data_IF_707998661049
#
_entry.id   IF_707998661049
#
_cell.length_a   1.000
_cell.length_b   1.000
_cell.length_c   1.000
_cell.angle_alpha   90.00
_cell.angle_beta   90.00
_cell.angle_gamma   90.00
#
_symmetry.space_group_name_H-M   'P 1'
#
loop_
_entity.id
_entity.type
_entity.pdbx_description
1 polymer ?
#
# COMPACT_ATOMS: atom_id res chain seq x y z
N UNK A 1 -24.66 -7.92 -6.02
CA UNK A 1 -24.45 -9.63 -6.20
C UNK A 1 -24.38 -9.68 -4.95
N UNK A 2 -24.82 -11.48 -4.91
CA UNK A 2 -25.36 -11.92 -3.18
C UNK A 2 -23.70 -12.74 -3.17
N UNK A 3 -23.88 -12.77 -1.70
CA UNK A 3 -22.15 -13.71 -0.89
C UNK A 3 -21.96 -14.96 -1.85
N UNK A 4 -22.65 -15.19 -2.20
CA UNK A 4 -22.69 -16.71 -3.18
C UNK A 4 -21.62 -16.12 -4.50
N UNK A 5 -22.23 -15.03 -5.27
CA UNK A 5 -22.19 -14.91 -6.51
C UNK A 5 -20.28 -14.27 -6.08
N UNK A 6 -20.41 -13.55 -5.18
CA UNK A 6 -18.94 -12.77 -4.81
C UNK A 6 -17.71 -13.56 -4.53
N UNK A 7 -18.41 -14.70 -4.14
CA UNK A 7 -17.25 -16.11 -3.46
C UNK A 7 -16.64 -16.79 -4.79
N UNK A 8 -17.64 -16.56 -5.73
CA UNK A 8 -17.57 -17.50 -7.13
C UNK A 8 -16.55 -16.47 -8.01
N UNK A 9 -16.18 -15.09 -7.60
CA UNK A 9 -15.27 -13.93 -8.05
C UNK A 9 -14.45 -13.62 -7.30
N UNK A 10 -14.52 -14.15 -5.97
CA UNK A 10 -13.18 -13.64 -5.39
C UNK A 10 -11.74 -13.79 -5.96
N UNK A 11 -10.89 -13.45 -6.20
CA UNK A 11 -9.55 -13.00 -6.56
C UNK A 11 -9.38 -14.11 -6.08
N UNK A 12 -9.04 -15.11 -4.89
CA UNK A 12 -8.67 -15.89 -4.19
C UNK A 12 -8.78 -17.49 -5.18
N UNK A 13 -9.95 -17.23 -5.71
CA UNK A 13 -9.79 -18.20 -6.52
C UNK A 13 -9.01 -19.19 -7.53
N UNK A 14 -8.14 -17.44 -7.97
CA UNK A 14 -6.79 -17.89 -8.46
C UNK A 14 -6.15 -18.61 -7.85
N UNK A 15 -5.70 -18.32 -6.46
CA UNK A 15 -4.89 -18.87 -5.55
C UNK A 15 -5.55 -20.20 -5.58
N UNK A 16 -6.34 -20.86 -4.98
CA UNK A 16 -6.96 -22.07 -4.79
C UNK A 16 -6.96 -22.72 -6.07
N UNK A 17 -7.00 -22.44 -7.04
CA UNK A 17 -6.94 -23.30 -8.48
C UNK A 17 -5.25 -23.18 -8.55
N UNK A 18 -4.54 -22.46 -8.20
CA UNK A 18 -2.88 -22.61 -8.60
C UNK A 18 -2.18 -23.56 -7.53
N UNK A 19 -3.41 -24.20 -5.93
CA UNK A 19 -2.65 -25.21 -5.20
C UNK A 19 -3.85 -26.49 -5.10
N UNK A 20 -4.32 -26.76 -6.19
CA UNK A 20 -5.40 -27.61 -6.88
C UNK A 20 -6.67 -28.20 -6.05
N UNK A 21 -7.09 -27.38 -6.09
CA UNK A 21 -8.32 -27.21 -4.84
C UNK A 21 -7.96 -27.02 -3.42
N UNK A 22 -6.87 -26.11 -3.03
CA UNK A 22 -7.24 -25.66 -1.65
C UNK A 22 -6.22 -26.32 -0.89
N UNK A 23 -5.96 -25.97 0.58
CA UNK A 23 -5.00 -26.63 1.57
C UNK A 23 -5.29 -28.00 1.80
N UNK A 24 -6.56 -28.30 1.74
CA UNK A 24 -7.75 -29.37 1.84
C UNK A 24 -8.00 -29.82 3.32
N UNK A 25 -8.79 -30.58 4.42
CA UNK A 25 -9.26 -30.83 5.44
C UNK A 25 -8.11 -31.54 6.02
N UNK A 26 -7.38 -30.92 7.23
CA UNK A 26 -6.22 -31.68 7.91
C UNK A 26 -4.84 -31.55 7.04
N UNK A 27 -5.25 -30.59 6.24
CA UNK A 27 -3.71 -30.05 5.38
C UNK A 27 -2.93 -28.84 6.04
N UNK A 28 -1.57 -28.77 6.47
CA UNK A 28 -0.81 -27.70 6.61
C UNK A 28 -0.51 -26.78 5.86
N UNK A 29 -0.44 -25.72 5.61
CA UNK A 29 0.04 -24.61 5.02
C UNK A 29 1.04 -23.99 5.38
N UNK A 30 2.02 -23.01 5.00
CA UNK A 30 3.13 -22.16 5.58
C UNK A 30 2.72 -20.75 4.78
N UNK A 31 2.77 -19.66 4.53
CA UNK A 31 3.20 -18.43 3.83
C UNK A 31 4.28 -17.89 4.70
N UNK A 32 5.56 -17.46 3.67
CA UNK A 32 6.60 -17.20 3.93
C UNK A 32 7.16 -15.76 3.31
N UNK A 33 7.93 -15.25 3.73
CA UNK A 33 8.33 -13.99 3.49
C UNK A 33 9.55 -12.98 4.44
N UNK A 34 10.17 -12.53 3.60
CA UNK A 34 10.72 -10.93 4.71
C UNK A 34 9.72 -10.20 5.41
N UNK A 35 10.43 -9.69 6.16
CA UNK A 35 9.47 -8.61 7.33
C UNK A 35 8.78 -7.89 6.47
N UNK A 36 7.79 -7.29 6.89
CA UNK A 36 6.91 -6.17 6.39
C UNK A 36 6.26 -6.20 4.87
N UNK A 37 6.30 -7.79 4.33
CA UNK A 37 6.38 -7.97 2.82
C UNK A 37 4.62 -8.41 2.97
N UNK A 38 3.53 -8.24 3.82
CA UNK A 38 2.34 -8.26 3.96
C UNK A 38 1.78 -9.93 4.51
N UNK A 39 2.56 -10.92 4.82
CA UNK A 39 2.00 -12.31 5.26
C UNK A 39 0.89 -12.35 5.99
N UNK A 40 0.63 -11.53 6.92
CA UNK A 40 -0.94 -11.14 7.83
C UNK A 40 -1.93 -10.84 6.89
N UNK A 41 -1.71 -9.97 5.87
CA UNK A 41 -2.94 -9.65 4.79
C UNK A 41 -3.07 -10.52 3.93
N UNK A 42 -2.41 -11.37 3.25
CA UNK A 42 -2.47 -12.33 2.63
C UNK A 42 -3.49 -13.64 3.33
N UNK A 43 -3.05 -13.89 4.72
CA UNK A 43 -3.89 -14.71 5.86
C UNK A 43 -4.64 -14.30 6.04
N UNK A 44 -4.94 -13.28 6.09
CA UNK A 44 -6.52 -12.61 6.38
C UNK A 44 -7.20 -12.59 5.35
N UNK A 45 -6.95 -12.52 4.28
CA UNK A 45 -7.40 -13.11 2.88
C UNK A 45 -7.60 -14.03 2.41
N UNK A 46 -6.91 -15.26 2.81
CA UNK A 46 -7.51 -16.77 2.97
C UNK A 46 -8.59 -16.94 3.84
N UNK A 47 -8.51 -16.45 4.92
CA UNK A 47 -9.47 -15.82 6.35
C UNK A 47 -10.41 -15.92 5.58
N UNK A 48 -10.71 -14.63 5.36
CA UNK A 48 -12.16 -14.30 4.80
C UNK A 48 -12.29 -14.60 3.69
N UNK A 49 -12.24 -15.33 2.45
CA UNK A 49 -12.41 -15.79 1.43
C UNK A 49 -13.30 -17.19 1.91
N UNK A 50 -12.89 -17.97 3.16
CA UNK A 50 -13.22 -18.83 3.76
C UNK A 50 -14.60 -18.57 4.73
N UNK A 51 -14.85 -16.90 5.33
CA UNK A 51 -15.74 -16.53 6.20
C UNK A 51 -16.72 -16.46 5.41
N UNK A 52 -16.10 -15.97 4.09
CA UNK A 52 -17.62 -15.59 2.95
C UNK A 52 -18.36 -17.20 2.63
N UNK A 53 -17.78 -17.90 2.75
CA UNK A 53 -18.20 -19.43 2.11
C UNK A 53 -18.84 -20.30 3.47
N UNK A 54 -19.52 -19.35 4.72
CA UNK A 54 -19.87 -19.80 5.77
C UNK A 54 -19.12 -20.87 6.67
N UNK A 55 -17.65 -20.80 6.72
CA UNK A 55 -16.61 -21.70 6.55
C UNK A 55 -16.54 -20.84 8.28
N UNK A 56 -16.11 -21.37 9.46
CA UNK A 56 -15.85 -20.52 11.06
C UNK A 56 -14.35 -20.72 10.66
N UNK A 57 -13.58 -19.53 11.14
CA UNK A 57 -12.18 -19.43 11.11
C UNK A 57 -11.58 -18.68 12.64
N UNK A 58 -10.80 -19.59 13.06
CA UNK A 58 -10.24 -19.20 14.49
C UNK A 58 -8.89 -18.45 13.72
N UNK A 59 -8.39 -17.37 14.27
CA UNK A 59 -7.33 -16.23 13.59
C UNK A 59 -6.36 -16.40 15.41
N UNK A 60 -5.41 -16.86 15.26
CA UNK A 60 -4.37 -16.27 16.48
C UNK A 60 -3.02 -15.64 15.94
N UNK A 61 -2.99 -14.90 16.45
CA UNK A 61 -2.02 -14.06 16.31
C UNK A 61 -0.85 -13.64 17.36
N UNK A 62 0.50 -13.94 17.11
CA UNK A 62 1.51 -14.18 18.02
C UNK A 62 2.28 -12.94 17.65
N UNK A 63 2.18 -11.49 16.86
CA UNK A 63 2.66 -10.44 16.14
C UNK A 63 1.34 -9.21 16.56
N UNK A 64 0.54 -9.40 16.66
CA UNK A 64 -0.46 -8.46 16.19
C UNK A 64 -1.32 -8.72 17.47
N UNK A 65 -1.69 -7.25 17.69
CA UNK A 65 -3.42 -7.48 19.02
C UNK A 65 -4.00 -7.17 18.23
N UNK A 66 -5.76 -7.96 18.85
CA UNK A 66 -6.46 -8.22 18.25
C UNK A 66 -7.54 -7.01 17.46
N UNK A 67 -7.05 -5.78 18.09
CA UNK A 67 -7.90 -4.92 17.42
C UNK A 67 -7.02 -4.67 16.14
N UNK A 68 -5.72 -4.63 15.76
CA UNK A 68 -5.14 -4.66 14.62
C UNK A 68 -5.23 -5.42 13.47
N UNK A 69 -5.88 -6.74 14.07
CA UNK A 69 -5.90 -8.06 13.59
C UNK A 69 -7.59 -7.76 12.75
N UNK A 70 -8.29 -7.34 13.44
CA UNK A 70 -9.56 -6.86 12.75
C UNK A 70 -9.73 -5.81 12.11
N UNK A 71 -8.51 -4.87 12.22
CA UNK A 71 -8.81 -3.08 11.44
C UNK A 71 -8.34 -3.83 9.35
N UNK A 72 -7.37 -5.00 9.66
CA UNK A 72 -7.23 -5.71 8.42
C UNK A 72 -7.99 -6.16 8.23
N UNK A 73 -8.97 -7.24 8.63
CA UNK A 73 -10.48 -7.84 8.20
C UNK A 73 -11.23 -6.36 7.87
N UNK A 74 -11.15 -5.87 8.52
CA UNK A 74 -12.36 -4.32 8.15
C UNK A 74 -12.15 -4.04 6.52
N UNK A 75 -11.28 -3.54 6.63
CA UNK A 75 -10.21 -2.83 5.80
C UNK A 75 -10.84 -3.87 4.22
N UNK A 76 -9.51 -5.10 4.36
CA UNK A 76 -10.27 -5.62 3.63
C UNK A 76 -11.30 -6.45 2.60
N UNK A 77 -12.32 -6.93 3.93
CA UNK A 77 -13.81 -6.86 3.83
C UNK A 77 -13.91 -5.60 2.81
N UNK A 78 -14.02 -4.26 3.30
CA UNK A 78 -14.81 -3.23 2.77
C UNK A 78 -14.28 -3.32 1.15
N UNK A 79 -12.81 -3.45 0.87
CA UNK A 79 -12.66 -3.00 -0.48
C UNK A 79 -13.18 -4.55 -1.38
N UNK A 80 -13.60 -5.53 -0.98
CA UNK A 80 -13.68 -6.90 -1.46
C UNK A 80 -15.53 -6.31 -1.38
N UNK A 81 -16.53 -5.79 -0.86
CA UNK A 81 -17.49 -5.49 -0.92
C UNK A 81 -17.72 -4.24 -1.86
N UNK A 82 -16.60 -3.19 -1.90
CA UNK A 82 -17.23 -2.12 -3.08
C UNK A 82 -16.88 -2.65 -4.36
N UNK A 83 -15.79 -3.67 -4.32
CA UNK A 83 -15.19 -4.06 -5.82
C UNK A 83 -16.25 -4.82 -6.66
N UNK A 84 -16.94 -5.60 -5.63
CA UNK A 84 -18.24 -7.00 -6.35
C UNK A 84 -19.44 -6.46 -6.08
N UNK A 85 -19.17 -5.11 -5.97
CA UNK A 85 -20.49 -4.68 -5.65
C UNK A 85 -21.42 -5.23 -4.68
N UNK A 86 -21.14 -6.13 -3.41
CA UNK A 86 -21.99 -6.81 -2.28
C UNK A 86 -22.94 -5.78 -2.53
N UNK A 87 -24.15 -7.06 -2.16
CA UNK A 87 -25.64 -6.61 -1.75
C UNK A 87 -25.45 -6.59 0.13
N UNK A 88 -25.87 -5.68 0.79
CA UNK A 88 -26.53 -5.44 1.61
C UNK A 88 -24.74 -5.90 3.07
N UNK A 89 -23.55 -4.88 2.70
CA UNK A 89 -22.57 -5.06 3.28
C UNK A 89 -22.48 -5.43 4.53
N UNK A 90 -23.38 -4.55 4.97
CA UNK A 90 -23.30 -4.71 7.06
C UNK A 90 -24.04 -6.30 6.96
N UNK A 91 -25.14 -6.66 6.27
CA UNK A 91 -25.43 -8.15 7.24
C UNK A 91 -24.62 -9.33 6.94
N UNK A 92 -23.66 -9.26 5.64
CA UNK A 92 -22.61 -9.76 5.77
C UNK A 92 -21.58 -9.88 6.02
N UNK A 93 -21.25 -8.69 6.55
CA UNK A 93 -20.07 -7.97 7.82
C UNK A 93 -20.57 -8.75 9.17
N UNK A 94 -21.53 -8.55 9.53
CA UNK A 94 -22.30 -9.18 10.69
C UNK A 94 -22.31 -10.65 10.80
N UNK A 95 -22.26 -11.34 9.55
CA UNK A 95 -22.18 -12.75 9.31
C UNK A 95 -20.28 -13.55 9.80
N UNK A 96 -19.88 -12.66 8.64
CA UNK A 96 -17.92 -12.67 9.48
C UNK A 96 -17.80 -12.38 10.44
N UNK A 97 -18.39 -11.39 11.09
CA UNK A 97 -17.82 -11.60 12.71
C UNK A 97 -18.72 -12.61 13.33
N UNK A 98 -19.72 -13.31 13.32
CA UNK A 98 -20.55 -14.70 14.05
C UNK A 98 -19.25 -15.66 13.75
N UNK A 99 -18.77 -15.86 12.39
CA UNK A 99 -18.04 -16.96 12.13
C UNK A 99 -16.57 -16.56 12.54
N UNK A 100 -16.42 -15.68 12.89
CA UNK A 100 -14.83 -15.81 13.05
C UNK A 100 -14.47 -15.30 14.92
N UNK A 101 -13.24 -16.28 15.54
CA UNK A 101 -12.67 -15.77 16.43
C UNK A 101 -11.08 -15.48 16.68
N UNK A 102 -11.14 -14.12 17.04
CA UNK A 102 -9.41 -13.48 17.09
C UNK A 102 -9.03 -13.81 18.44
N UNK A 103 -7.91 -14.45 18.54
CA UNK A 103 -6.98 -14.27 19.72
C UNK A 103 -5.52 -13.66 19.51
N UNK A 104 -4.84 -12.75 20.57
CA UNK A 104 -3.39 -12.65 20.35
C UNK A 104 -2.96 -13.34 21.47
N UNK A 105 -1.71 -13.56 21.17
CA UNK A 105 -0.95 -14.10 22.38
C UNK A 105 0.56 -13.27 22.65
N UNK A 106 0.67 -11.87 22.17
CA UNK A 106 1.72 -10.80 21.95
C UNK A 106 2.01 -11.07 23.59
N UNK A 107 3.40 -10.68 23.41
CA UNK A 107 4.48 -10.65 24.72
C UNK A 107 5.04 -11.72 25.18
N UNK A 108 5.09 -13.04 24.47
CA UNK A 108 6.00 -14.24 24.48
C UNK A 108 7.14 -14.11 24.05
N UNK A 109 8.56 -13.39 24.81
CA UNK A 109 9.52 -13.96 23.99
C UNK A 109 10.33 -15.38 23.92
N UNK A 110 10.47 -15.65 22.68
CA UNK A 110 10.81 -17.15 22.55
C UNK A 110 12.27 -17.46 23.22
N UNK A 111 12.41 -17.99 24.75
CA UNK A 111 13.50 -19.12 24.57
C UNK A 111 13.29 -20.27 24.09
N UNK A 112 13.62 -21.01 24.28
CA UNK A 112 14.09 -22.71 23.55
C UNK A 112 13.24 -22.96 24.72
N UNK A 113 13.12 -22.46 26.47
CA UNK A 113 12.12 -23.33 27.48
C UNK A 113 10.41 -22.83 26.61
N UNK A 114 10.81 -20.84 25.77
CA UNK A 114 9.29 -20.48 25.73
C UNK A 114 8.78 -21.15 24.13
N UNK A 115 9.62 -22.54 23.38
CA UNK A 115 8.80 -23.10 22.18
C UNK A 115 7.61 -23.72 22.70
N UNK A 116 7.77 -24.44 23.82
CA UNK A 116 7.06 -25.50 24.14
C UNK A 116 6.22 -24.80 25.11
N UNK A 117 6.08 -23.89 25.55
CA UNK A 117 4.79 -22.77 26.71
C UNK A 117 4.13 -22.08 25.38
N UNK A 118 4.57 -21.81 23.93
CA UNK A 118 4.11 -21.21 22.98
C UNK A 118 2.98 -22.45 22.22
N UNK A 119 3.50 -23.48 22.29
CA UNK A 119 2.64 -24.67 21.48
C UNK A 119 1.82 -25.15 22.60
N UNK A 120 1.87 -25.19 23.61
CA UNK A 120 0.99 -25.52 24.57
C UNK A 120 -0.45 -24.58 24.81
N UNK A 121 0.25 -22.85 24.73
CA UNK A 121 -1.08 -21.99 24.48
C UNK A 121 -1.40 -22.04 23.25
N UNK A 122 -0.79 -21.80 21.93
CA UNK A 122 -1.46 -22.37 20.89
C UNK A 122 -2.73 -23.34 21.20
N UNK A 123 -2.50 -24.73 21.65
CA UNK A 123 -3.23 -25.82 21.73
C UNK A 123 -4.50 -25.69 22.98
N UNK A 124 -3.88 -25.05 23.75
CA UNK A 124 -4.85 -24.41 24.81
C UNK A 124 -5.95 -23.52 24.39
N UNK A 125 -5.25 -22.75 23.61
CA UNK A 125 -6.38 -21.56 22.76
C UNK A 125 -7.19 -22.44 21.68
N UNK A 126 -6.55 -22.91 21.06
CA UNK A 126 -7.61 -24.29 19.97
C UNK A 126 -8.86 -25.01 20.57
N UNK A 127 -8.04 -26.21 22.03
CA UNK A 127 -9.14 -26.27 22.91
C UNK A 127 -10.28 -25.81 23.65
N UNK A 128 -10.09 -24.72 24.18
CA UNK A 128 -11.08 -23.44 24.36
C UNK A 128 -11.73 -22.85 23.29
N UNK A 129 -11.06 -22.74 22.08
CA UNK A 129 -12.33 -22.27 21.47
C UNK A 129 -13.26 -23.53 21.00
N UNK A 130 -13.41 -24.72 21.40
CA UNK A 130 -13.90 -25.85 20.64
C UNK A 130 -14.61 -26.16 21.84
N UNK A 131 -14.29 -26.36 23.28
CA UNK A 131 -14.81 -26.90 24.51
C UNK A 131 -15.05 -25.60 25.37
N UNK A 132 -14.97 -24.83 25.16
CA UNK A 132 -15.38 -23.59 26.08
C UNK A 132 -16.32 -22.31 24.91
N UNK A 133 -15.81 -22.20 23.98
CA UNK A 133 -16.76 -21.01 23.16
C UNK A 133 -17.36 -22.18 22.31
N UNK A 134 -17.51 -23.19 22.03
CA UNK A 134 -18.44 -24.07 21.32
C UNK A 134 -18.20 -23.80 19.52
N UNK A 135 -16.74 -23.60 19.43
CA UNK A 135 -16.18 -22.55 18.32
C UNK A 135 -15.49 -23.73 17.69
N UNK A 136 -16.06 -24.58 17.13
CA UNK A 136 -15.28 -25.50 15.65
C UNK A 136 -15.11 -24.81 14.99
N UNK A 137 -13.63 -24.59 14.31
CA UNK A 137 -13.24 -23.99 13.05
C UNK A 137 -12.93 -24.68 11.94
N UNK A 138 -13.43 -24.44 11.00
CA UNK A 138 -13.20 -25.19 10.10
C UNK A 138 -11.50 -24.62 9.24
N UNK A 139 -10.98 -23.69 9.75
CA UNK A 139 -9.48 -22.73 9.11
C UNK A 139 -9.02 -22.79 10.39
N UNK A 140 -7.75 -22.85 10.88
CA UNK A 140 -6.96 -22.45 11.94
C UNK A 140 -6.12 -21.27 11.29
N UNK A 141 -5.74 -20.39 11.42
CA UNK A 141 -4.28 -19.11 11.08
C UNK A 141 -3.92 -18.93 12.40
N UNK A 142 -2.38 -19.68 11.91
CA UNK A 142 -1.63 -18.99 13.18
C UNK A 142 -0.29 -17.92 12.70
N UNK A 143 -0.75 -16.38 12.90
CA UNK A 143 -0.17 -15.64 12.84
C UNK A 143 1.51 -15.30 13.44
N UNK A 144 2.58 -15.41 12.90
CA UNK A 144 3.62 -15.72 13.39
C UNK A 144 4.55 -16.42 14.36
N UNK A 145 4.42 -17.78 13.44
CA UNK A 145 5.00 -18.89 14.14
C UNK A 145 5.98 -19.26 14.31
N UNK A 146 6.80 -19.18 15.20
CA UNK A 146 8.16 -19.18 15.26
C UNK A 146 8.97 -20.65 14.71
N UNK A 147 9.18 -20.65 13.66
CA UNK A 147 10.06 -22.09 12.50
C UNK A 147 11.04 -22.08 12.99
N UNK A 148 12.20 -20.73 13.92
CA UNK A 148 13.28 -21.23 14.02
C UNK A 148 13.77 -21.88 15.42
N UNK A 149 13.00 -21.55 16.04
CA UNK A 149 12.72 -22.54 17.31
C UNK A 149 11.70 -23.71 16.98
N UNK A 150 11.40 -24.06 16.08
CA UNK A 150 10.40 -24.98 15.97
C UNK A 150 10.83 -26.35 16.21
N UNK A 151 10.44 -27.82 17.30
CA UNK A 151 10.53 -28.81 16.70
C UNK A 151 9.57 -30.01 16.13
N UNK A 152 10.06 -30.95 15.48
CA UNK A 152 9.46 -32.23 14.84
C UNK A 152 8.23 -32.45 15.19
N UNK A 153 8.40 -32.55 16.80
CA UNK A 153 6.95 -33.05 17.10
C UNK A 153 6.22 -31.82 17.65
N UNK A 154 6.19 -30.62 17.37
CA UNK A 154 5.59 -29.62 17.74
C UNK A 154 4.57 -29.45 16.24
N UNK A 155 5.48 -29.48 15.33
CA UNK A 155 4.78 -29.49 13.84
C UNK A 155 4.15 -30.76 13.63
N UNK A 156 3.80 -31.88 14.26
CA UNK A 156 3.31 -33.07 14.42
C UNK A 156 2.31 -32.82 15.14
N UNK A 157 2.33 -32.40 16.08
CA UNK A 157 0.83 -31.85 16.96
C UNK A 157 0.14 -31.36 16.16
N UNK A 158 0.67 -29.98 15.79
CA UNK A 158 0.12 -29.29 15.07
C UNK A 158 -1.12 -29.65 13.66
N UNK A 159 -0.22 -30.70 13.19
CA UNK A 159 -0.99 -31.60 11.99
C UNK A 159 -1.72 -32.36 12.46
N UNK A 160 -1.58 -32.87 13.58
CA UNK A 160 -2.62 -33.77 14.31
C UNK A 160 -3.66 -33.23 14.97
N UNK A 161 -3.80 -31.38 15.28
CA UNK A 161 -4.53 -30.88 15.59
C UNK A 161 -5.39 -30.39 14.05
N UNK A 162 -5.22 -30.06 13.29
CA UNK A 162 -5.77 -29.89 11.87
C UNK A 162 -6.46 -30.86 11.76
N UNK A 163 -5.88 -32.30 11.62
CA UNK A 163 -6.75 -33.85 11.23
C UNK A 163 -7.79 -33.63 12.31
N UNK A 164 -7.71 -33.58 13.63
CA UNK A 164 -8.76 -33.84 14.71
C UNK A 164 -9.81 -33.48 14.03
N UNK A 165 -9.57 -32.54 14.07
CA UNK A 165 -10.69 -30.68 13.83
C UNK A 165 -11.18 -30.74 12.13
N UNK A 166 -10.69 -31.76 11.22
CA UNK A 166 -10.76 -31.62 9.98
C UNK A 166 -10.60 -29.88 9.64
N UNK A 167 -9.88 -29.79 10.02
CA UNK A 167 -9.84 -28.16 10.21
C UNK A 167 -8.31 -27.60 9.01
N UNK A 168 -8.51 -26.71 7.83
CA UNK A 168 -7.25 -26.60 7.33
C UNK A 168 -6.39 -25.78 8.32
N UNK A 169 -4.80 -25.78 8.18
CA UNK A 169 -4.43 -25.26 9.26
C UNK A 169 -2.89 -24.21 8.78
N UNK A 170 -3.11 -22.60 8.51
CA UNK A 170 -2.24 -21.76 8.09
C UNK A 170 -1.67 -21.44 8.88
N UNK A 171 0.11 -21.25 9.02
CA UNK A 171 1.24 -20.77 9.43
C UNK A 171 1.53 -19.98 9.06
N UNK A 172 2.24 -18.58 9.16
CA UNK A 172 2.92 -17.58 8.40
C UNK A 172 4.62 -17.88 9.39
N UNK A 173 5.37 -17.36 8.75
CA UNK A 173 6.58 -16.93 9.42
C UNK A 173 7.53 -16.31 8.62
N UNK A 174 8.71 -15.40 8.84
CA UNK A 174 9.78 -14.62 8.24
C UNK A 174 10.82 -15.66 7.79
N UNK A 175 11.48 -15.37 6.54
CA UNK A 175 12.83 -15.74 6.20
C UNK A 175 13.18 -14.79 6.00
N UNK A 176 14.58 -15.23 5.93
CA UNK A 176 16.02 -14.34 5.24
C UNK A 176 15.84 -14.46 4.04
N UNK A 177 15.85 -15.78 3.27
CA UNK A 177 15.91 -15.99 2.24
C UNK A 177 15.54 -14.53 1.33
N UNK A 178 16.13 -14.60 -0.05
CA UNK A 178 16.25 -13.30 -0.88
C UNK A 178 15.66 -14.32 -2.18
N UNK A 179 15.92 -15.31 -2.59
CA UNK A 179 16.49 -16.01 -3.36
C UNK A 179 15.05 -17.81 -2.89
N UNK A 180 14.34 -17.93 -3.78
CA UNK A 180 13.79 -19.55 -3.35
C UNK A 180 13.59 -20.14 -4.79
N UNK A 181 13.67 -21.27 -4.45
CA UNK A 181 13.77 -22.37 -5.54
C UNK A 181 12.23 -23.16 -5.70
N UNK A 182 11.73 -23.29 -6.07
CA UNK A 182 10.14 -23.98 -6.68
C UNK A 182 10.89 -25.86 -6.03
N UNK A 183 9.79 -26.42 -5.40
CA UNK A 183 9.67 -27.53 -5.07
C UNK A 183 11.24 -27.56 -3.88
N UNK A 184 11.41 -26.67 -3.84
CA UNK A 184 12.40 -26.47 -2.16
C UNK A 184 11.90 -25.15 -1.39
N UNK A 185 12.10 -25.74 -0.25
CA UNK A 185 11.90 -24.47 1.24
C UNK A 185 13.26 -24.22 1.51
N UNK A 186 12.98 -22.46 1.87
CA UNK A 186 14.34 -21.75 2.30
C UNK A 186 14.13 -22.37 4.23
N UNK A 187 15.32 -21.86 4.67
CA UNK A 187 15.31 -22.16 6.49
C UNK A 187 14.87 -20.97 6.96
N UNK A 188 14.16 -21.27 8.05
CA UNK A 188 13.85 -22.80 8.74
C UNK A 188 13.11 -23.46 8.28
N UNK A 189 12.25 -23.39 7.29
CA UNK A 189 10.81 -24.07 6.75
C UNK A 189 11.75 -25.41 5.96
N UNK A 190 12.81 -25.17 5.32
CA UNK A 190 13.77 -26.69 4.81
C UNK A 190 13.30 -28.12 5.55
N UNK A 191 13.64 -27.52 6.97
CA UNK A 191 13.52 -29.03 7.79
C UNK A 191 12.44 -29.83 8.20
N UNK A 192 11.00 -28.72 7.80
CA UNK A 192 9.87 -29.35 7.84
C UNK A 192 8.87 -29.75 6.12
N UNK A 193 9.66 -29.73 5.40
CA UNK A 193 9.19 -29.30 3.92
C UNK A 193 8.18 -30.90 4.00
N UNK A 194 8.55 -32.12 4.61
CA UNK A 194 7.57 -33.10 3.86
C UNK A 194 6.63 -33.57 4.63
N UNK A 195 6.69 -32.71 5.62
CA UNK A 195 5.42 -32.69 6.48
C UNK A 195 4.12 -31.61 6.42
N UNK A 196 4.51 -30.39 5.55
CA UNK A 196 3.58 -29.24 4.62
C UNK A 196 3.12 -29.37 4.05
N UNK A 197 2.36 -29.30 3.19
CA UNK A 197 1.17 -29.45 2.19
C UNK A 197 1.40 -28.39 1.50
N UNK A 198 0.98 -27.31 1.85
CA UNK A 198 1.29 -25.96 0.85
C UNK A 198 2.23 -25.11 1.18
N UNK A 199 3.24 -24.35 0.45
CA UNK A 199 4.32 -23.62 1.28
C UNK A 199 4.34 -22.38 -0.04
N UNK A 200 3.65 -21.27 0.24
CA UNK A 200 3.30 -19.94 -0.31
C UNK A 200 4.70 -18.83 -0.16
N UNK A 201 5.53 -18.65 -0.75
CA UNK A 201 6.71 -17.36 -0.56
C UNK A 201 5.89 -16.20 -1.19
N UNK A 202 5.87 -14.91 -0.25
CA UNK A 202 5.96 -13.87 -0.96
C UNK A 202 6.93 -13.32 -1.45
N UNK A 203 6.77 -13.14 -2.91
CA UNK A 203 7.95 -12.17 -3.05
C UNK A 203 8.04 -10.30 -3.53
N UNK A 204 8.49 -9.88 -2.73
CA UNK A 204 8.55 -8.31 -2.66
C UNK A 204 8.87 -8.05 -4.13
N UNK A 205 7.75 -7.34 -5.27
CA UNK A 205 8.45 -6.79 -6.30
C UNK A 205 7.71 -5.28 -7.15
N UNK A 206 8.72 -3.92 -6.50
CA UNK A 206 8.37 -2.43 -6.51
C UNK A 206 7.25 -2.31 -6.05
N UNK A 207 5.87 -2.24 -6.39
CA UNK A 207 4.63 -1.79 -6.38
C UNK A 207 3.84 -2.97 -6.17
N UNK A 208 4.22 -4.18 -6.34
CA UNK A 208 3.60 -5.02 -6.59
C UNK A 208 3.99 -6.42 -5.47
N UNK A 209 3.17 -7.24 -5.18
CA UNK A 209 3.62 -8.63 -4.19
C UNK A 209 3.15 -9.96 -5.17
N UNK A 210 4.57 -10.60 -5.86
CA UNK A 210 3.93 -11.70 -6.26
C UNK A 210 3.66 -12.96 -5.02
N UNK A 211 3.14 -13.73 -5.37
CA UNK A 211 3.37 -15.23 -4.89
C UNK A 211 3.80 -16.24 -5.43
N UNK A 212 4.57 -17.16 -4.54
CA UNK A 212 5.41 -18.15 -5.15
C UNK A 212 5.16 -19.71 -4.72
N UNK A 213 4.23 -20.18 -5.50
CA UNK A 213 4.22 -21.79 -4.72
C UNK A 213 5.66 -22.35 -5.11
N UNK A 214 6.10 -22.55 -3.50
CA UNK A 214 7.03 -23.76 -3.31
C UNK A 214 7.11 -25.17 -3.60
N UNK A 215 5.56 -25.33 -2.65
CA UNK A 215 5.36 -27.05 -2.57
C UNK A 215 4.05 -27.02 -2.73
N UNK A 216 3.19 -27.63 -3.78
CA UNK A 216 1.58 -27.98 -3.48
C UNK A 216 1.57 -29.69 -3.53
N UNK A 217 1.41 -30.14 -1.76
CA UNK A 217 1.30 -31.11 -1.90
C UNK A 217 2.37 -32.00 -2.02
N UNK A 218 2.37 -33.38 -3.30
CA UNK A 218 3.15 -33.91 -3.79
C UNK A 218 3.28 -33.42 -5.30
N UNK A 219 2.39 -32.51 -5.33
CA UNK A 219 2.73 -32.17 -6.97
C UNK A 219 3.97 -31.75 -7.60
N UNK A 220 4.71 -31.78 -8.51
CA UNK A 220 6.22 -31.35 -9.25
C UNK A 220 5.52 -30.43 -9.97
N UNK A 221 4.57 -30.11 -10.78
CA UNK A 221 4.20 -29.07 -11.66
C UNK A 221 3.81 -27.91 -11.05
N UNK A 222 4.73 -27.44 -10.07
CA UNK A 222 4.20 -25.95 -9.86
C UNK A 222 3.92 -24.62 -10.41
N UNK A 223 2.40 -24.67 -10.56
CA UNK A 223 2.55 -23.49 -11.43
C UNK A 223 2.32 -22.30 -10.75
N UNK A 224 3.01 -21.61 -11.64
CA UNK A 224 3.01 -19.94 -11.42
C UNK A 224 1.85 -19.59 -11.34
N UNK A 225 1.93 -19.00 -9.44
CA UNK A 225 0.69 -18.41 -9.33
C UNK A 225 0.46 -16.52 -9.84
N UNK A 226 -0.74 -16.62 -10.48
CA UNK A 226 -0.70 -15.36 -11.24
C UNK A 226 -1.10 -13.95 -10.56
N UNK A 227 -1.64 -14.74 -9.11
CA UNK A 227 -1.96 -13.71 -8.65
C UNK A 227 -0.24 -12.69 -8.27
N UNK A 228 -1.61 -11.53 -8.00
CA UNK A 228 -0.37 -10.06 -7.82
C UNK A 228 -1.58 -8.97 -6.45
N UNK A 229 -0.40 -8.87 -5.76
CA UNK A 229 -1.09 -7.64 -4.52
C UNK A 229 -0.45 -6.77 -4.90
N UNK A 230 -1.10 -5.35 -4.33
CA UNK A 230 -0.49 -4.45 -4.00
C UNK A 230 -0.14 -3.92 -2.79
N UNK A 231 1.76 -3.85 -3.30
CA UNK A 231 2.28 -3.69 -1.51
C UNK A 231 2.33 -2.80 -1.26
N UNK A 232 1.68 -1.81 -0.36
CA UNK A 232 0.93 -0.85 0.34
C UNK A 232 -0.68 -1.51 0.68
N UNK A 233 -1.44 -1.83 0.07
CA UNK A 233 -2.64 -2.15 0.31
C UNK A 233 -2.89 -3.61 0.45
N UNK A 234 -2.42 -4.50 -0.12
CA UNK A 234 -1.99 -5.94 -0.25
C UNK A 234 -3.14 -6.16 -1.29
N UNK A 235 -3.57 -5.50 -1.45
CA UNK A 235 -5.42 -5.83 -1.99
C UNK A 235 -4.91 -6.71 -3.53
N UNK A 236 -5.61 -7.44 -4.39
CA UNK A 236 -5.28 -8.15 -5.25
C UNK A 236 -5.32 -7.11 -6.61
N UNK A 237 -4.64 -7.45 -7.34
CA UNK A 237 -4.07 -6.95 -8.68
C UNK A 237 -4.81 -7.67 -9.36
N UNK A 238 -5.45 -7.13 -10.91
CA UNK A 238 -6.06 -7.99 -11.65
C UNK A 238 -5.10 -8.76 -12.76
N UNK A 239 -5.05 -9.72 -12.92
CA UNK A 239 -4.34 -10.01 -14.02
C UNK A 239 -4.08 -9.78 -15.35
N UNK A 240 -4.93 -9.17 -15.91
CA UNK A 240 -4.87 -8.52 -16.96
C UNK A 240 -4.52 -6.81 -17.03
N UNK A 241 -4.56 -6.25 -15.99
CA UNK A 241 -3.97 -4.99 -15.53
C UNK A 241 -2.47 -5.04 -15.85
N UNK A 242 -1.57 -4.42 -15.86
CA UNK A 242 -0.49 -4.31 -15.95
C UNK A 242 -0.09 -3.31 -14.33
N UNK A 243 0.75 -3.48 -13.45
CA UNK A 243 0.97 -2.57 -12.22
C UNK A 243 1.01 -1.41 -12.40
N UNK A 244 0.52 -0.31 -11.63
CA UNK A 244 0.59 0.72 -11.69
C UNK A 244 1.71 1.61 -12.35
N UNK A 245 2.82 0.53 -11.95
CA UNK A 245 4.16 0.85 -12.87
C UNK A 245 4.25 0.89 -14.05
N UNK A 246 4.04 -0.49 -14.86
CA UNK A 246 4.06 -0.47 -15.96
C UNK A 246 2.82 -0.25 -16.66
N UNK A 247 1.85 0.23 -16.31
CA UNK A 247 0.64 0.31 -17.26
C UNK A 247 1.49 1.91 -17.73
N UNK A 248 1.27 1.55 -19.17
CA UNK A 248 1.31 3.16 -20.25
C UNK A 248 0.20 3.86 -19.64
N UNK A 249 0.56 4.74 -18.85
CA UNK A 249 -0.22 5.96 -18.63
C UNK A 249 -0.62 7.05 -20.05
N UNK A 250 -1.96 6.72 -20.30
CA UNK A 250 -2.37 7.82 -21.46
C UNK A 250 -2.31 8.83 -20.42
N UNK A 251 -1.37 9.87 -21.01
CA UNK A 251 -1.10 10.90 -20.89
C UNK A 251 -2.69 12.15 -20.81
N UNK A 252 -3.52 11.92 -21.60
CA UNK A 252 -4.84 12.83 -21.69
C UNK A 252 -5.58 12.75 -20.68
N UNK A 253 -5.47 11.45 -20.18
CA UNK A 253 -6.15 11.16 -18.48
C UNK A 253 -5.64 12.08 -17.42
N UNK A 254 -4.43 12.63 -17.54
CA UNK A 254 -3.41 12.80 -16.30
C UNK A 254 -2.86 15.04 -16.75
N UNK A 255 -3.87 15.45 -15.83
CA UNK A 255 -3.67 16.98 -15.62
C UNK A 255 -2.93 17.65 -14.49
N UNK A 256 -2.19 18.65 -15.19
CA UNK A 256 -1.09 19.43 -14.62
C UNK A 256 -1.91 20.81 -13.94
N UNK A 257 -1.84 21.12 -12.36
CA UNK A 257 -2.39 21.73 -11.67
C UNK A 257 -1.20 22.89 -11.19
N UNK A 258 -1.01 24.24 -11.97
CA UNK A 258 0.12 24.62 -12.00
C UNK A 258 -0.31 26.23 -11.66
N UNK A 259 0.92 27.17 -11.54
CA UNK A 259 0.26 28.52 -11.41
C UNK A 259 0.45 29.24 -13.18
N UNK A 260 1.58 28.37 -13.53
CA UNK A 260 2.33 28.42 -15.22
C UNK A 260 3.12 30.00 -14.89
N UNK A 261 3.61 30.68 -13.71
CA UNK A 261 4.80 31.34 -13.30
C UNK A 261 6.25 31.08 -14.39
N UNK A 262 6.81 31.58 -15.05
CA UNK A 262 8.45 31.65 -15.55
C UNK A 262 9.37 30.10 -14.63
N UNK A 263 9.79 29.46 -15.12
CA UNK A 263 11.20 28.71 -14.73
C UNK A 263 10.39 26.99 -14.36
N UNK A 264 10.16 26.70 -13.50
CA UNK A 264 9.89 25.67 -13.19
C UNK A 264 8.80 24.80 -13.71
N UNK A 265 7.47 26.09 -12.80
CA UNK A 265 5.92 25.71 -13.38
C UNK A 265 5.83 25.74 -15.12
N UNK A 266 6.83 26.65 -15.70
CA UNK A 266 6.59 26.72 -17.31
C UNK A 266 7.05 25.40 -18.21
N UNK A 267 7.93 24.88 -17.16
CA UNK A 267 8.73 23.53 -17.62
C UNK A 267 7.75 22.62 -17.45
N UNK A 268 7.20 22.61 -16.26
CA UNK A 268 5.88 21.68 -16.56
C UNK A 268 5.09 21.60 -17.24
N UNK A 269 4.47 22.62 -17.69
CA UNK A 269 3.73 22.61 -18.49
C UNK A 269 3.83 22.12 -19.83
N UNK A 270 5.20 22.89 -20.45
CA UNK A 270 6.34 22.55 -21.47
C UNK A 270 5.99 21.02 -21.53
N UNK A 271 6.42 19.91 -20.78
CA UNK A 271 6.10 18.61 -20.80
C UNK A 271 5.27 18.21 -20.76
N UNK A 272 3.67 19.06 -20.04
CA UNK A 272 2.63 18.58 -19.73
C UNK A 272 1.86 18.73 -21.36
N UNK A 273 2.24 19.50 -22.11
CA UNK A 273 1.78 19.69 -23.75
C UNK A 273 2.52 18.71 -24.88
N UNK A 274 3.54 18.63 -24.38
CA UNK A 274 4.84 17.87 -25.17
C UNK A 274 3.79 16.16 -25.08
N UNK A 275 3.75 15.90 -24.11
CA UNK A 275 3.15 14.60 -24.00
C UNK A 275 1.35 14.29 -24.12
N UNK A 276 1.07 15.19 -24.17
CA UNK A 276 -0.74 15.63 -24.76
C UNK A 276 -1.51 15.72 -23.18
N UNK A 277 -0.75 15.92 -22.13
CA UNK A 277 -2.03 16.30 -20.47
C UNK A 277 -2.79 17.27 -20.95
N UNK A 278 -3.71 17.40 -19.97
CA UNK A 278 -4.12 18.61 -20.09
C UNK A 278 -3.44 19.59 -19.12
N UNK A 279 -3.42 20.83 -18.93
CA UNK A 279 -2.62 21.70 -18.05
C UNK A 279 -3.94 23.17 -17.48
N UNK A 280 -3.99 22.88 -16.38
CA UNK A 280 -4.58 24.32 -15.54
C UNK A 280 -3.92 24.98 -14.74
N UNK A 281 -3.56 26.50 -15.24
CA UNK A 281 -2.82 27.01 -14.83
C UNK A 281 -3.88 28.57 -13.81
N UNK A 282 -3.72 28.39 -12.70
CA UNK A 282 -4.15 29.39 -11.84
C UNK A 282 -3.77 30.80 -11.73
N UNK A 283 -4.74 31.55 -11.73
CA UNK A 283 -3.84 32.92 -11.80
C UNK A 283 -5.08 33.96 -11.77
N UNK A 284 -4.86 35.50 -11.46
CA UNK A 284 -5.58 36.82 -11.39
C UNK A 284 -5.76 37.72 -12.15
N UNK A 285 -6.59 38.78 -11.75
CA UNK A 285 -6.13 39.88 -12.95
C UNK A 285 -5.48 40.87 -12.21
N UNK A 286 -4.52 41.01 -13.24
CA UNK A 286 -3.56 41.79 -12.75
C UNK A 286 -2.31 40.99 -12.54
N UNK A 287 -1.89 39.44 -12.55
CA UNK A 287 -1.02 38.72 -12.61
C UNK A 287 0.10 38.76 -13.91
N UNK A 288 1.15 39.33 -13.54
CA UNK A 288 2.21 39.80 -14.60
C UNK A 288 3.38 38.53 -14.57
N UNK A 289 3.55 37.57 -13.86
CA UNK A 289 4.67 37.22 -13.26
C UNK A 289 4.53 35.69 -14.36
N UNK A 290 3.62 35.18 -14.96
CA UNK A 290 3.08 34.30 -15.98
C UNK A 290 3.45 34.25 -16.71
N UNK A 291 4.24 33.40 -17.34
CA UNK A 291 5.07 32.73 -18.67
C UNK A 291 3.98 31.82 -19.58
N UNK A 292 3.26 31.37 -19.21
CA UNK A 292 2.42 30.01 -19.76
C UNK A 292 0.94 30.33 -20.35
N UNK A 293 0.12 30.81 -21.36
CA UNK A 293 -0.83 31.27 -21.63
C UNK A 293 -2.00 29.96 -22.04
N UNK A 294 -1.63 28.90 -22.37
CA UNK A 294 -2.36 27.44 -22.12
C UNK A 294 -3.03 26.86 -20.50
N UNK A 295 -4.37 27.06 -21.12
CA UNK A 295 -4.81 26.36 -20.09
C UNK A 295 -5.44 27.14 -18.80
N UNK A 296 -5.16 28.73 -18.87
CA UNK A 296 -5.29 29.51 -17.51
C UNK A 296 -6.74 29.66 -17.22
N UNK A 297 -6.77 29.46 -15.64
CA UNK A 297 -7.50 29.57 -14.93
C UNK A 297 -7.65 30.84 -14.56
N UNK A 298 -8.50 31.82 -14.79
CA UNK A 298 -8.52 33.18 -14.01
C UNK A 298 -9.46 33.08 -13.10
N UNK A 299 -9.07 33.22 -11.53
CA UNK A 299 -9.56 33.23 -9.82
C UNK A 299 -10.03 34.16 -10.18
N UNK A 300 -11.57 34.59 -10.07
CA UNK A 300 -12.08 35.68 -9.67
C UNK A 300 -12.18 35.87 -8.03
N UNK A 301 -12.23 37.31 -7.30
CA UNK A 301 -12.27 37.64 -5.79
C UNK A 301 -12.86 36.94 -5.05
N UNK A 302 -13.50 36.30 -5.58
CA UNK A 302 -14.90 35.73 -4.44
C UNK A 302 -14.11 34.27 -4.35
N UNK A 303 -13.19 34.00 -5.64
CA UNK A 303 -12.96 32.53 -5.38
C UNK A 303 -11.87 32.20 -4.90
N UNK A 304 -10.50 33.44 -5.09
CA UNK A 304 -9.53 33.89 -4.10
C UNK A 304 -9.78 33.73 -2.93
N UNK A 305 -11.10 34.40 -2.03
CA UNK A 305 -11.24 34.07 -0.91
C UNK A 305 -11.82 33.09 -0.56
N UNK A 306 -11.79 32.13 -0.89
CA UNK A 306 -12.01 30.46 -0.53
C UNK A 306 -10.70 29.85 -0.65
N UNK A 307 -9.35 30.68 -1.04
CA UNK A 307 -8.39 29.93 -0.66
C UNK A 307 -7.47 31.09 0.42
N UNK A 308 -8.66 31.75 1.17
CA UNK A 308 -7.89 32.78 2.21
C UNK A 308 -6.79 32.07 3.12
N UNK A 309 -6.12 32.37 3.92
CA UNK A 309 -5.29 32.24 4.92
C UNK A 309 -4.80 33.17 5.79
N UNK A 310 -4.92 33.30 6.59
CA UNK A 310 -3.77 34.28 7.91
C UNK A 310 -2.19 33.94 7.24
N UNK A 311 -2.10 35.38 7.29
CA UNK A 311 -0.41 35.87 6.55
C UNK A 311 0.55 35.59 7.61
N UNK A 312 -0.16 35.70 9.19
CA UNK A 312 0.41 34.98 9.89
C UNK A 312 0.43 33.54 10.49
N UNK A 313 -0.59 33.01 10.09
CA UNK A 313 -0.10 31.48 10.27
C UNK A 313 0.54 30.81 8.91
N UNK A 314 1.23 31.75 7.83
CA UNK A 314 1.95 30.93 6.63
C UNK A 314 3.13 31.31 7.56
N UNK A 315 3.36 32.62 7.42
CA UNK A 315 4.40 33.39 8.35
C UNK A 315 5.67 32.46 8.93
N UNK A 316 4.83 31.44 10.48
CA UNK A 316 4.69 30.99 11.24
C UNK A 316 5.63 29.67 11.30
N UNK A 317 4.74 29.28 9.64
CA UNK A 317 4.86 27.79 9.04
C UNK A 317 6.12 28.26 8.26
N UNK A 318 6.25 29.13 7.72
CA UNK A 318 7.21 28.82 7.01
C UNK A 318 8.79 28.94 7.73
N UNK A 319 8.67 29.13 9.04
CA UNK A 319 9.56 30.74 9.67
C UNK A 319 10.26 31.53 8.98
N UNK A 320 9.73 32.18 8.33
CA UNK A 320 9.74 33.95 7.53
C UNK A 320 8.83 34.80 7.89
N UNK A 321 8.86 35.92 7.69
CA UNK A 321 7.76 37.31 7.37
C UNK A 321 8.08 37.26 5.73
N UNK A 322 6.46 36.88 5.67
CA UNK A 322 6.07 37.15 4.11
C UNK A 322 5.64 38.31 3.69
N UNK A 323 5.87 39.56 2.58
CA UNK A 323 5.00 40.63 2.84
C UNK A 323 3.65 40.37 2.61
N UNK A 324 3.17 41.93 3.18
CA UNK A 324 1.73 41.85 2.77
C UNK A 324 1.21 42.65 1.97
N UNK A 325 1.79 42.59 0.58
CA UNK A 325 1.72 43.10 -0.33
C UNK A 325 0.80 42.13 -1.46
N UNK A 326 -0.59 42.96 -1.53
CA UNK A 326 -1.59 41.89 -2.10
C UNK A 326 -1.14 41.24 -2.98
N UNK A 327 0.09 41.54 -4.07
CA UNK A 327 0.14 40.44 -4.68
C UNK A 327 0.35 39.24 -4.65
N UNK A 328 1.13 39.45 -3.32
CA UNK A 328 1.54 38.38 -2.70
C UNK A 328 0.84 37.40 -2.08
N UNK A 329 -0.32 38.02 -1.14
CA UNK A 329 -1.34 37.35 -1.13
C UNK A 329 -2.02 36.39 -2.17
N UNK A 330 -2.95 37.32 -2.86
CA UNK A 330 -3.11 36.21 -4.93
C UNK A 330 -2.30 35.55 -4.86
N UNK A 331 -0.69 35.13 -4.90
CA UNK A 331 -0.18 34.07 -5.03
C UNK A 331 -0.23 32.92 -4.75
N UNK A 332 -0.45 33.41 -3.21
CA UNK A 332 -0.15 32.31 -2.22
C UNK A 332 -1.70 31.70 -2.06
N UNK A 333 -2.80 32.41 -2.53
CA UNK A 333 -4.15 32.25 -2.98
C UNK A 333 -4.30 30.75 -4.21
N UNK A 334 -3.82 31.12 -5.18
CA UNK A 334 -3.72 30.18 -6.14
C UNK A 334 -2.83 29.20 -5.96
N UNK A 335 -1.94 29.21 -4.86
CA UNK A 335 -0.76 27.61 -4.35
C UNK A 335 -1.82 26.87 -4.25
N UNK A 336 -2.95 27.35 -3.20
CA UNK A 336 -3.81 26.86 -2.58
C UNK A 336 -5.14 25.70 -3.59
N UNK A 337 -5.31 26.59 -4.95
CA UNK A 337 -6.10 25.75 -5.50
C UNK A 337 -5.25 25.04 -6.59
N UNK A 338 -3.97 24.84 -6.81
CA UNK A 338 -3.12 24.05 -7.10
C UNK A 338 -3.06 22.99 -6.26
N UNK A 339 -2.41 23.19 -5.16
CA UNK A 339 -2.51 21.59 -4.15
C UNK A 339 -3.83 21.26 -3.67
N UNK A 340 -4.98 22.20 -3.86
CA UNK A 340 -6.21 21.04 -3.61
C UNK A 340 -6.48 20.59 -4.38
N UNK A 341 -6.50 21.26 -5.70
CA UNK A 341 -7.39 20.02 -7.06
C UNK A 341 -6.04 18.72 -7.14
N UNK A 342 -4.65 18.63 -6.57
CA UNK A 342 -4.31 18.16 -6.91
C UNK A 342 -3.69 16.48 -5.82
N UNK A 343 -3.58 15.38 -6.17
CA UNK A 343 -3.72 14.08 -5.61
C UNK A 343 -2.06 13.83 -5.31
N UNK A 344 -1.27 14.61 -6.07
CA UNK A 344 0.28 14.29 -5.64
C UNK A 344 1.26 15.59 -6.05
N UNK A 345 2.48 15.86 -5.88
CA UNK A 345 2.68 17.80 -5.66
C UNK A 345 4.15 17.31 -6.05
N UNK A 346 5.03 17.87 -6.96
CA UNK A 346 6.24 17.95 -7.41
C UNK A 346 6.33 19.18 -7.46
N UNK A 347 7.35 19.51 -6.60
CA UNK A 347 8.46 20.49 -6.54
C UNK A 347 9.41 20.39 -6.65
N UNK A 348 10.13 21.92 -7.13
CA UNK A 348 11.28 21.72 -7.72
C UNK A 348 12.38 23.03 -7.47
N UNK A 349 13.14 22.88 -5.98
CA UNK A 349 13.52 24.29 -5.21
C UNK A 349 14.72 23.67 -4.62
N UNK A 350 14.73 24.37 -3.71
CA UNK A 350 15.72 24.57 -2.36
C UNK A 350 15.46 23.79 -0.93
N UNK A 351 15.51 22.68 -0.66
CA UNK A 351 15.60 22.26 0.98
C UNK A 351 16.41 23.26 1.70
N UNK A 352 15.87 23.76 2.70
CA UNK A 352 16.35 24.58 3.73
C UNK A 352 16.77 23.57 5.49
N UNK A 353 17.71 24.23 5.86
CA UNK A 353 17.66 23.08 7.00
C UNK A 353 16.86 23.14 8.21
N UNK A 354 16.08 24.04 8.19
CA UNK A 354 15.07 23.44 8.92
C UNK A 354 13.55 23.37 8.00
N UNK A 355 14.01 22.12 7.23
CA UNK A 355 13.51 21.23 6.54
C UNK A 355 12.30 22.33 5.33
N UNK A 356 12.10 23.21 5.33
CA UNK A 356 11.30 23.91 4.55
C UNK A 356 11.50 24.45 3.34
N UNK A 357 11.00 24.76 2.02
CA UNK A 357 11.39 24.79 0.67
C UNK A 357 11.42 26.40 0.41
N UNK A 358 12.55 26.79 -0.38
CA UNK A 358 12.56 27.99 -0.09
C UNK A 358 11.57 28.90 -1.26
N UNK A 359 11.30 30.03 -1.01
CA UNK A 359 10.10 30.76 -1.46
C UNK A 359 9.71 31.01 -1.46
N UNK A 360 8.00 31.27 -2.19
CA UNK A 360 6.73 30.93 -2.35
C UNK A 360 6.04 30.03 -2.79
N UNK A 361 6.91 28.92 -3.30
CA UNK A 361 6.68 27.19 -3.23
C UNK A 361 6.95 26.64 -2.26
N UNK A 362 7.46 26.92 -1.30
CA UNK A 362 7.13 26.20 0.26
C UNK A 362 6.27 25.90 0.28
N UNK A 363 5.55 27.40 0.36
CA UNK A 363 3.72 27.32 0.94
C UNK A 363 3.06 26.26 0.28
N UNK A 364 3.17 25.96 -0.96
CA UNK A 364 2.54 24.81 -1.89
C UNK A 364 3.28 23.15 -0.96
N UNK A 365 4.54 23.08 -1.11
CA UNK A 365 4.82 22.16 -0.29
C UNK A 365 4.74 21.82 1.44
N UNK A 366 4.03 22.76 2.31
CA UNK A 366 3.63 23.24 3.23
C UNK A 366 2.11 22.97 3.64
N UNK A 367 1.35 23.21 2.68
CA UNK A 367 0.16 22.56 1.87
C UNK A 367 -0.31 21.32 2.10
N UNK A 368 0.77 20.51 0.84
CA UNK A 368 0.85 19.03 1.04
C UNK A 368 1.44 18.30 1.77
N UNK A 369 2.28 18.56 2.94
CA UNK A 369 2.07 18.94 4.49
C UNK A 369 1.46 18.18 5.22
N UNK A 370 0.66 19.42 5.18
CA UNK A 370 -0.30 19.49 6.49
C UNK A 370 -1.34 18.75 5.80
N UNK A 371 -2.05 18.25 4.55
CA UNK A 371 -3.15 17.81 3.84
C UNK A 371 -2.62 15.87 3.44
N UNK A 372 -1.32 15.76 4.28
CA UNK A 372 -0.72 14.25 4.06
C UNK A 372 -0.72 14.17 2.75
N UNK A 373 -0.58 15.15 1.65
CA UNK A 373 -0.48 14.74 0.00
C UNK A 373 0.97 14.07 -0.21
N UNK A 374 1.26 12.68 -1.51
CA UNK A 374 2.49 12.89 -1.38
C UNK A 374 3.11 14.11 -2.11
N UNK A 375 4.36 13.90 -1.30
CA UNK A 375 5.47 15.33 -2.17
C UNK A 375 6.43 14.57 -2.27
N UNK A 376 7.11 15.51 -3.42
CA UNK A 376 8.17 15.36 -3.71
C UNK A 376 8.79 16.69 -4.06
N UNK A 377 10.23 16.73 -3.83
CA UNK A 377 10.93 18.12 -4.33
C UNK A 377 12.05 17.45 -4.93
N UNK A 378 12.56 18.22 -5.69
CA UNK A 378 13.91 18.09 -7.13
C UNK A 378 14.83 18.94 -5.95
N UNK A 379 15.44 19.13 -4.62
CA UNK A 379 16.51 20.06 -4.75
C UNK A 379 18.00 20.25 -5.67
N UNK A 380 17.62 21.73 -5.94
CA UNK A 380 18.51 21.91 -7.37
C UNK A 380 20.01 22.10 -7.06
N UNK A 381 20.19 22.04 -5.40
CA UNK A 381 21.55 22.35 -5.62
C UNK A 381 22.10 20.39 -4.88
N UNK A 382 21.36 19.71 -4.45
CA UNK A 382 21.68 18.25 -4.06
C UNK A 382 21.65 17.41 -5.28
N UNK A 383 20.84 18.17 -6.50
CA UNK A 383 21.01 17.21 -7.71
C UNK A 383 20.13 16.00 -7.66
N UNK A 384 19.09 15.65 -6.82
CA UNK A 384 18.45 14.70 -6.18
C UNK A 384 16.64 14.96 -6.40
N UNK A 385 16.10 13.99 -6.24
CA UNK A 385 14.80 13.88 -5.95
C UNK A 385 14.90 13.49 -4.07
N UNK A 386 13.86 14.28 -3.18
CA UNK A 386 13.31 13.61 -2.06
C UNK A 386 12.31 13.12 -2.20
N UNK A 387 11.61 12.51 -1.37
CA UNK A 387 9.90 12.48 -1.06
C UNK A 387 9.89 12.92 0.49
N UNK A 388 8.83 13.45 0.84
CA UNK A 388 8.51 13.46 2.59
C UNK A 388 7.94 12.36 3.19
N UNK A 389 8.43 11.95 3.75
CA UNK A 389 7.74 10.67 5.03
C UNK A 389 6.45 11.10 5.41
N UNK A 390 6.31 11.95 6.27
CA UNK A 390 5.80 12.71 7.17
C UNK A 390 6.70 13.20 8.05
N UNK A 391 7.88 12.78 8.43
CA UNK A 391 8.54 13.13 9.54
C UNK A 391 10.12 14.04 9.38
N UNK A 392 10.50 12.97 8.04
CA UNK A 392 11.70 13.52 7.34
C UNK A 392 11.32 13.69 5.49
N UNK A 393 12.84 14.22 5.04
CA UNK A 393 13.14 13.69 3.68
C UNK A 393 13.58 12.66 3.67
N UNK A 394 13.65 11.85 2.66
CA UNK A 394 13.87 10.49 2.30
C UNK A 394 14.15 10.68 0.82
N UNK A 395 15.74 10.35 0.63
CA UNK A 395 16.01 10.40 -1.37
C UNK A 395 15.28 9.26 -1.95
N UNK A 396 15.08 10.07 -3.33
CA UNK A 396 14.15 8.70 -4.29
C UNK A 396 14.84 9.04 -5.60
N UNK A 397 14.74 8.06 -6.13
CA UNK A 397 15.95 8.11 -7.16
C UNK A 397 15.31 8.10 -8.53
N UNK A 398 14.14 7.93 -8.61
CA UNK A 398 13.42 7.65 -9.68
C UNK A 398 11.70 7.78 -9.25
N UNK A 399 11.31 8.88 -9.19
CA UNK A 399 9.77 9.04 -8.51
C UNK A 399 8.81 9.62 -9.84
N UNK A 400 7.85 8.91 -10.15
CA UNK A 400 6.95 8.88 -11.21
C UNK A 400 5.33 9.41 -11.06
N UNK A 401 4.83 10.27 -12.07
CA UNK A 401 3.43 10.69 -11.51
C UNK A 401 2.51 9.79 -11.61
N UNK A 402 1.90 9.05 -10.44
CA UNK A 402 1.41 8.36 -10.05
C UNK A 402 -0.55 8.80 -10.06
N UNK A 403 -0.43 9.98 -9.82
CA UNK A 403 -2.01 10.81 -9.96
C UNK A 403 -2.64 11.02 -10.96
N UNK A 404 -3.72 10.81 -11.83
CA UNK A 404 -4.16 11.60 -12.83
C UNK A 404 -4.85 13.34 -12.23
N UNK A 405 -5.12 13.58 -11.20
CA UNK A 405 -4.31 15.34 -10.80
C UNK A 405 -2.99 15.41 -10.15
N UNK A 406 -2.36 15.92 -10.78
CA UNK A 406 -0.84 16.30 -10.06
C UNK A 406 -0.54 17.92 -10.05
N UNK A 407 -0.10 18.70 -8.96
CA UNK A 407 0.92 19.60 -9.05
C UNK A 407 2.02 20.11 -9.55
N UNK A 408 2.68 20.75 -10.34
CA UNK A 408 3.77 20.78 -10.51
C UNK A 408 4.11 22.43 -10.22
N UNK A 409 4.95 22.73 -9.42
CA UNK A 409 5.39 24.19 -8.83
C UNK A 409 6.64 24.01 -8.59
N UNK A 410 7.52 25.34 -8.28
CA UNK A 410 8.24 25.49 -7.83
C UNK A 410 9.48 27.02 -8.59
N UNK A 411 10.63 26.90 -7.87
CA UNK A 411 11.27 28.00 -8.40
C UNK A 411 11.33 28.74 -9.80
N UNK A 412 11.02 29.93 -9.69
CA UNK A 412 11.46 30.97 -11.01
C UNK A 412 13.28 30.84 -11.65
N UNK A 413 13.63 30.78 -11.12
CA UNK A 413 15.31 30.20 -11.03
C UNK A 413 15.59 28.55 -11.38
N UNK A 414 14.97 28.19 -12.41
CA UNK A 414 15.38 27.36 -12.80
C UNK A 414 16.60 26.71 -13.43
N UNK A 415 17.41 25.70 -13.17
CA UNK A 415 18.60 25.39 -13.59
C UNK A 415 18.18 24.02 -14.75
N UNK A 416 19.13 24.35 -15.33
CA UNK A 416 19.26 23.05 -16.93
C UNK A 416 19.21 21.94 -16.12
N UNK A 417 19.59 21.41 -14.64
CA UNK A 417 19.34 20.20 -14.20
C UNK A 417 18.13 19.86 -13.74
N UNK A 418 17.60 20.83 -13.17
CA UNK A 418 16.01 20.83 -12.81
C UNK A 418 14.99 20.98 -14.16
N UNK A 419 15.64 21.12 -14.81
CA UNK A 419 14.59 20.84 -16.37
C UNK A 419 14.79 20.20 -16.41
N UNK A 420 15.87 19.19 -16.79
CA UNK A 420 16.01 18.22 -16.89
C UNK A 420 15.25 16.90 -15.98
N UNK A 421 15.42 17.37 -14.85
CA UNK A 421 14.73 16.06 -13.52
C UNK A 421 13.48 16.09 -14.14
N UNK A 422 12.71 17.21 -14.68
CA UNK A 422 11.43 17.76 -14.67
C UNK A 422 11.01 16.60 -16.22
N UNK A 423 11.67 16.71 -17.21
CA UNK A 423 12.32 15.99 -18.43
C UNK A 423 11.40 14.60 -18.17
N UNK A 424 13.24 13.77 -17.52
CA UNK A 424 12.61 12.36 -16.96
C UNK A 424 11.62 12.10 -16.24
N UNK A 425 11.01 13.17 -15.03
CA UNK A 425 9.99 12.94 -14.27
C UNK A 425 9.03 12.20 -15.67
N UNK A 426 8.98 13.02 -16.42
CA UNK A 426 7.44 12.82 -17.27
C UNK A 426 7.72 11.66 -18.50
N UNK A 427 8.93 10.99 -19.00
CA UNK A 427 9.55 10.42 -19.38
C UNK A 427 9.52 8.96 -18.93
N UNK A 428 9.91 8.90 -17.46
CA UNK A 428 9.79 8.00 -16.71
C UNK A 428 8.32 7.60 -16.48
N UNK A 429 7.39 8.35 -16.48
CA UNK A 429 5.86 8.39 -15.89
C UNK A 429 4.97 7.96 -17.26
N UNK A 430 5.57 8.41 -18.50
CA UNK A 430 4.70 8.28 -19.67
C UNK A 430 5.36 7.53 -21.03
N UNK A 431 6.23 7.20 -20.99
CA UNK A 431 7.57 6.84 -22.17
C UNK A 431 7.70 8.27 -23.20
N UNK A 432 7.90 7.69 -24.10
CA UNK A 432 8.34 8.79 -25.04
C UNK A 432 7.41 9.57 -25.60
N UNK A 433 7.35 11.02 -25.77
CA UNK A 433 5.97 11.52 -26.34
C UNK A 433 5.38 11.23 -27.52
#
# INVERSE_FOLDING_TARGET
MYRKEVNERSPMRVFEKSIHGGLGRGGVGVVLSRAGVGKTALLVQIALDDLLRDRRVLHISTEHAVDHVRAYYDELFHDLAQYTKLAEPETVRLDVERHRLIFSLLGHMPTTEGASSSLKKLVDTVAFARDVAHFAPDVIVIDGFDFAHATEAMIDTLAKIARDHSAELWLSTTTKASQVTPGSAPAPIDRFFDKLGVIVYLEPERDVVRLRLLKDHENKDLAEITLRLDAHTMRIVDQDILPPSERRRDPKRFRLHSGGAKGAEAAFGGCAERWGLAEHNYSFEGHTLRDRQRGVMLLSEAELRRGDFSLTYVSKRLGRVLSEIPLVRNVLQTIWYQINAAREVFVVGQIQDDGTVRGGTGWGAELARLWKKPLYVYDQNKRTWFRWSGSAWEMVTAPIITSENFAGIGTQNLTEDGKQAITELFQRSFGEP
#
